data_IF_205329570135
#
_entry.id   IF_205329570135
#
_cell.length_a   1.000
_cell.length_b   1.000
_cell.length_c   1.000
_cell.angle_alpha   90.00
_cell.angle_beta   90.00
_cell.angle_gamma   90.00
#
_symmetry.space_group_name_H-M   'P 1'
#
loop_
_entity.id
_entity.type
_entity.pdbx_description
1 polymer ?
#
# COMPACT_ATOMS: atom_id res chain seq x y z
N UNK A 1 -25.37 21.65 16.50
CA UNK A 1 -26.44 22.18 16.54
C UNK A 1 -27.26 22.55 15.11
N UNK A 2 -28.70 21.89 15.13
CA UNK A 2 -29.09 22.54 13.53
C UNK A 2 -30.75 23.32 13.89
N UNK A 3 -30.16 24.37 13.59
CA UNK A 3 -31.48 25.72 13.49
C UNK A 3 -31.07 26.02 15.24
N UNK A 4 -32.41 25.91 16.12
CA UNK A 4 -32.24 26.28 17.32
C UNK A 4 -31.80 25.02 18.51
N UNK A 5 -32.24 23.97 17.69
CA UNK A 5 -31.63 22.53 18.39
C UNK A 5 -30.59 22.06 18.65
N UNK A 6 -30.21 21.55 19.78
CA UNK A 6 -29.14 20.70 19.72
C UNK A 6 -28.68 19.05 19.32
N UNK A 7 -28.22 19.11 18.52
CA UNK A 7 -28.14 18.11 17.93
C UNK A 7 -27.08 16.77 18.66
N UNK A 8 -26.28 17.21 19.12
CA UNK A 8 -25.39 16.40 19.67
C UNK A 8 -24.87 17.57 20.69
N UNK A 9 -23.44 16.78 21.25
CA UNK A 9 -22.78 17.05 22.55
C UNK A 9 -21.38 16.26 22.80
N UNK A 10 -20.19 17.17 22.59
CA UNK A 10 -19.44 16.09 22.91
C UNK A 10 -18.52 16.61 24.41
N UNK A 11 -18.08 16.09 25.25
CA UNK A 11 -17.67 16.23 26.46
C UNK A 11 -16.68 15.84 26.28
N UNK A 12 -15.60 16.86 26.63
CA UNK A 12 -14.13 16.65 26.74
C UNK A 12 -13.22 17.64 27.74
N UNK A 13 -12.54 16.96 27.89
CA UNK A 13 -11.32 17.90 28.89
C UNK A 13 -10.90 19.34 28.84
N UNK A 14 -11.67 20.42 29.65
CA UNK A 14 -11.44 21.91 29.67
C UNK A 14 -9.72 22.08 29.70
N UNK A 15 -9.43 21.04 30.50
CA UNK A 15 -8.05 21.29 31.34
C UNK A 15 -7.18 19.91 30.80
N UNK A 16 -5.72 19.89 30.48
CA UNK A 16 -5.26 19.08 30.42
C UNK A 16 -3.71 19.21 31.18
N UNK A 17 -3.29 18.29 32.02
CA UNK A 17 -2.34 18.20 33.13
C UNK A 17 -1.23 18.40 32.27
N UNK A 18 -0.16 19.39 33.14
CA UNK A 18 1.06 19.91 32.25
C UNK A 18 2.31 19.14 31.94
N UNK A 19 2.51 17.96 33.19
CA UNK A 19 2.97 16.41 32.54
C UNK A 19 2.53 15.79 30.90
N UNK A 20 0.86 15.90 31.00
CA UNK A 20 1.07 14.62 29.70
C UNK A 20 1.32 15.70 28.41
N UNK A 21 0.68 17.22 28.84
CA UNK A 21 1.45 18.26 27.44
C UNK A 21 2.45 18.03 26.98
N UNK A 22 3.27 17.70 28.46
CA UNK A 22 4.76 18.23 28.02
C UNK A 22 5.26 16.27 27.28
N UNK A 23 4.63 15.24 27.94
CA UNK A 23 4.87 14.60 26.97
C UNK A 23 4.75 13.95 25.68
N UNK A 24 3.27 14.42 25.41
CA UNK A 24 2.98 14.49 23.83
C UNK A 24 3.64 15.48 22.91
N UNK A 25 3.86 16.45 23.49
CA UNK A 25 5.07 17.71 22.36
C UNK A 25 6.20 17.04 22.29
N UNK A 26 6.48 16.41 23.38
CA UNK A 26 7.88 15.64 23.43
C UNK A 26 7.72 14.41 22.55
N UNK A 27 6.58 13.20 22.07
CA UNK A 27 6.99 12.55 21.11
C UNK A 27 6.01 13.01 19.87
N UNK A 28 5.60 13.72 19.64
CA UNK A 28 5.18 14.61 18.42
C UNK A 28 6.17 15.34 18.07
N UNK A 29 7.25 15.60 18.71
CA UNK A 29 8.24 16.84 18.07
C UNK A 29 9.13 16.04 17.66
N UNK A 30 9.50 14.54 18.26
CA UNK A 30 10.55 13.51 18.16
C UNK A 30 10.17 12.93 16.65
N UNK A 31 8.79 12.81 16.34
CA UNK A 31 8.08 11.79 15.34
C UNK A 31 8.05 13.63 14.26
N UNK A 32 8.10 14.39 14.00
CA UNK A 32 8.42 15.45 13.06
C UNK A 32 9.33 15.48 12.94
N UNK A 33 10.18 15.76 13.96
CA UNK A 33 11.98 15.75 13.15
C UNK A 33 12.19 14.41 12.30
N UNK A 34 11.93 13.17 13.06
CA UNK A 34 12.37 12.50 11.98
C UNK A 34 11.94 12.39 10.36
N UNK A 35 10.11 12.84 10.51
CA UNK A 35 9.47 13.00 9.37
C UNK A 35 9.77 13.80 8.72
N UNK A 36 10.55 15.27 9.29
CA UNK A 36 11.06 16.11 8.54
C UNK A 36 12.71 15.77 7.55
N UNK A 37 13.19 14.98 8.81
CA UNK A 37 14.43 14.90 8.14
C UNK A 37 14.99 13.19 6.84
N UNK A 38 13.69 12.22 6.84
CA UNK A 38 13.05 11.52 5.69
C UNK A 38 12.92 11.85 4.93
N UNK A 39 11.94 12.82 5.04
CA UNK A 39 11.03 14.06 3.80
C UNK A 39 12.27 14.43 3.12
N UNK A 40 12.91 15.25 3.70
CA UNK A 40 14.35 15.58 3.21
C UNK A 40 15.21 14.75 2.31
N UNK A 41 15.73 13.61 3.04
CA UNK A 41 16.16 12.84 2.36
C UNK A 41 15.75 12.45 1.07
N UNK A 42 14.13 12.14 0.88
CA UNK A 42 13.70 11.85 0.13
C UNK A 42 13.34 12.75 -1.12
N UNK A 43 13.60 13.97 -0.76
CA UNK A 43 12.71 15.16 -1.82
C UNK A 43 14.41 14.90 -2.42
N UNK A 44 15.67 14.98 -2.06
CA UNK A 44 17.49 15.42 -2.06
C UNK A 44 17.20 14.17 -3.38
N UNK A 45 17.00 12.69 -3.05
CA UNK A 45 16.73 11.46 -3.36
C UNK A 45 16.22 12.14 -5.25
N UNK A 46 14.67 12.45 -4.58
CA UNK A 46 13.89 13.12 -6.03
C UNK A 46 14.71 13.93 -6.49
N UNK A 47 15.02 14.90 -6.37
CA UNK A 47 15.38 15.79 -6.95
C UNK A 47 17.01 15.42 -8.10
N UNK A 48 17.34 14.30 -7.15
CA UNK A 48 18.70 13.93 -8.33
C UNK A 48 18.29 12.93 -9.73
N UNK A 49 17.07 12.13 -8.96
CA UNK A 49 16.58 11.65 -10.32
C UNK A 49 15.94 12.58 -11.53
N UNK A 50 15.54 13.87 -11.02
CA UNK A 50 15.09 14.90 -11.62
C UNK A 50 16.10 15.23 -12.58
N UNK A 51 17.19 15.31 -11.96
CA UNK A 51 18.54 15.76 -13.00
C UNK A 51 18.89 15.02 -13.34
N UNK A 52 18.95 13.57 -12.92
CA UNK A 52 19.79 12.77 -14.16
C UNK A 52 18.72 12.51 -14.97
N UNK A 53 17.42 12.78 -15.23
CA UNK A 53 16.08 12.68 -16.53
C UNK A 53 16.02 13.79 -17.34
N UNK A 54 16.61 14.74 -16.91
CA UNK A 54 16.70 16.30 -17.41
C UNK A 54 17.99 16.05 -18.36
N UNK A 55 19.51 15.34 -18.05
CA UNK A 55 20.18 15.23 -18.20
C UNK A 55 20.54 14.40 -19.78
N UNK A 56 19.50 13.45 -19.28
CA UNK A 56 19.33 12.31 -20.33
C UNK A 56 18.33 13.24 -21.54
N UNK A 57 17.26 13.96 -21.05
CA UNK A 57 16.60 14.59 -21.90
C UNK A 57 17.62 15.75 -23.11
N UNK A 58 18.62 15.91 -22.42
CA UNK A 58 19.63 17.31 -23.19
C UNK A 58 20.08 16.21 -23.71
N UNK A 59 20.54 15.44 -23.40
CA UNK A 59 21.74 14.29 -24.48
C UNK A 59 21.37 13.97 -25.56
N UNK A 60 19.60 13.98 -25.79
CA UNK A 60 18.97 13.38 -26.47
C UNK A 60 18.91 11.79 -26.69
N UNK A 61 19.02 11.46 -25.21
CA UNK A 61 19.00 10.09 -24.93
C UNK A 61 17.60 9.34 -25.58
N UNK A 62 17.49 8.16 -26.10
CA UNK A 62 16.31 7.27 -26.01
C UNK A 62 15.37 6.84 -25.35
N UNK A 63 14.34 7.42 -24.77
CA UNK A 63 13.58 7.75 -23.72
C UNK A 63 12.49 6.42 -23.39
N UNK A 64 12.38 5.49 -22.70
CA UNK A 64 11.22 4.67 -22.68
C UNK A 64 9.97 5.15 -22.27
N UNK A 65 9.29 5.82 -22.92
CA UNK A 65 8.23 6.94 -22.86
C UNK A 65 7.02 5.84 -23.09
N UNK A 66 7.30 4.66 -23.52
CA UNK A 66 6.21 3.47 -23.50
C UNK A 66 5.71 2.99 -22.04
N UNK A 67 6.85 2.43 -21.21
CA UNK A 67 7.06 1.35 -20.06
C UNK A 67 6.08 3.05 -19.22
N UNK A 68 6.82 4.67 -18.96
CA UNK A 68 6.14 4.91 -18.15
C UNK A 68 4.60 5.20 -18.49
N UNK A 69 4.34 5.82 -19.49
CA UNK A 69 2.82 6.06 -20.69
C UNK A 69 2.28 4.47 -20.15
N UNK A 70 2.50 3.71 -20.38
CA UNK A 70 1.42 2.01 -19.64
C UNK A 70 1.61 2.08 -17.86
N UNK A 71 2.86 2.13 -17.29
CA UNK A 71 2.46 2.02 -15.69
C UNK A 71 1.56 3.71 -15.23
N UNK A 72 2.04 4.65 -15.50
CA UNK A 72 1.19 5.75 -15.21
C UNK A 72 0.00 5.94 -15.29
N UNK A 73 -0.85 5.29 -16.89
CA UNK A 73 -1.94 5.27 -17.13
C UNK A 73 -2.79 4.01 -16.30
N UNK A 74 -2.21 3.20 -15.55
CA UNK A 74 -2.53 2.27 -14.97
C UNK A 74 -3.11 2.75 -13.76
N UNK A 75 -1.86 3.32 -12.83
CA UNK A 75 -1.68 4.04 -12.04
C UNK A 75 -3.08 5.20 -11.82
N UNK A 76 -3.17 5.98 -12.63
CA UNK A 76 -4.48 7.05 -13.04
C UNK A 76 -5.59 6.35 -13.00
N UNK A 77 -5.96 5.17 -14.03
CA UNK A 77 -6.81 4.62 -13.66
C UNK A 77 -7.08 4.13 -12.78
N UNK A 78 -6.47 3.43 -11.77
CA UNK A 78 -6.55 3.03 -10.58
C UNK A 78 -7.14 3.63 -9.58
N UNK A 79 -6.56 5.00 -9.32
CA UNK A 79 -6.72 6.09 -8.97
C UNK A 79 -8.37 6.46 -8.78
N UNK A 80 -8.65 6.74 -10.02
CA UNK A 80 -10.37 7.45 -10.40
C UNK A 80 -11.00 6.45 -10.43
N UNK A 81 -11.10 4.85 -10.77
CA UNK A 81 -11.43 4.42 -10.13
C UNK A 81 -12.24 3.89 -8.97
N UNK A 82 -10.94 3.55 -7.90
CA UNK A 82 -11.00 3.63 -6.63
C UNK A 82 -11.68 4.84 -5.63
N UNK A 83 -11.60 6.14 -6.07
CA UNK A 83 -12.40 7.41 -5.69
C UNK A 83 -13.48 7.66 -6.28
N UNK A 84 -13.82 7.09 -7.78
CA UNK A 84 -15.43 6.74 -7.91
C UNK A 84 -16.00 5.90 -7.15
N UNK A 85 -15.38 4.32 -6.43
CA UNK A 85 -16.07 3.61 -5.81
C UNK A 85 -16.29 4.50 -4.35
N UNK A 86 -15.87 5.48 -3.93
CA UNK A 86 -15.94 6.28 -2.77
C UNK A 86 -16.90 7.50 -2.91
N UNK A 87 -17.68 7.56 -4.38
CA UNK A 87 -18.53 8.46 -4.24
C UNK A 87 -19.40 8.14 -3.17
N UNK A 88 -20.01 7.22 -2.83
CA UNK A 88 -20.93 7.24 -1.48
C UNK A 88 -20.77 8.10 -0.45
N UNK A 89 -19.24 8.20 -0.13
CA UNK A 89 -18.69 8.93 1.21
C UNK A 89 -18.93 10.51 0.67
N UNK A 90 -18.81 10.57 -0.63
CA UNK A 90 -18.73 12.38 -0.77
C UNK A 90 -19.66 13.15 -0.12
N UNK A 91 -20.75 12.71 -0.11
CA UNK A 91 -21.77 13.31 0.86
C UNK A 91 -21.22 13.78 2.27
N UNK A 92 -20.97 12.82 3.15
CA UNK A 92 -20.05 13.32 4.18
C UNK A 92 -19.22 14.65 4.05
N UNK A 93 -18.78 15.40 3.26
CA UNK A 93 -18.37 16.50 3.01
C UNK A 93 -19.23 17.67 2.24
N UNK A 94 -20.27 17.14 1.98
CA UNK A 94 -20.71 18.35 1.15
C UNK A 94 -21.38 19.07 1.93
N UNK A 95 -21.08 20.81 1.87
CA UNK A 95 -21.89 21.72 2.18
C UNK A 95 -23.10 22.10 1.91
N UNK A 96 -23.99 22.03 2.66
CA UNK A 96 -25.51 22.58 1.91
C UNK A 96 -25.23 24.23 1.45
N UNK A 97 -24.49 24.63 1.87
CA UNK A 97 -24.29 26.14 1.12
C UNK A 97 -24.02 26.33 -0.34
N UNK A 98 -23.25 25.17 -0.53
CA UNK A 98 -23.13 25.47 -1.76
C UNK A 98 -24.07 24.27 -2.98
N UNK A 99 -24.04 24.70 -3.82
CA UNK A 99 -25.06 24.34 -5.12
C UNK A 99 -24.24 22.68 -5.30
N UNK A 100 -25.41 21.39 -5.78
CA UNK A 100 -24.91 20.25 -5.70
C UNK A 100 -24.11 19.98 -6.76
N UNK A 101 -23.98 21.05 -8.06
CA UNK A 101 -23.49 20.57 -9.15
C UNK A 101 -21.98 21.44 -9.00
N UNK A 102 -21.99 22.33 -8.39
CA UNK A 102 -20.55 22.93 -7.77
C UNK A 102 -19.47 22.07 -7.66
N UNK A 103 -20.51 21.72 -6.04
CA UNK A 103 -19.42 20.46 -5.58
C UNK A 103 -18.94 18.89 -5.91
N UNK A 104 -20.31 18.76 -6.72
CA UNK A 104 -20.36 17.46 -7.66
C UNK A 104 -18.84 17.90 -8.97
N UNK A 105 -18.88 18.74 -9.55
CA UNK A 105 -17.90 19.42 -10.66
C UNK A 105 -16.34 19.19 -10.09
N UNK A 106 -16.61 19.99 -9.03
CA UNK A 106 -15.00 20.25 -8.13
C UNK A 106 -14.88 19.13 -7.56
N UNK A 107 -15.74 17.92 -6.87
CA UNK A 107 -14.79 16.89 -6.42
C UNK A 107 -14.64 15.87 -7.79
N UNK A 108 -15.37 15.82 -9.05
CA UNK A 108 -14.84 15.19 -10.16
C UNK A 108 -13.72 15.92 -10.89
N UNK A 109 -13.57 16.92 -11.09
CA UNK A 109 -12.09 17.69 -11.24
C UNK A 109 -11.25 17.05 -10.44
N UNK A 110 -11.19 17.61 -8.93
CA UNK A 110 -10.18 17.00 -8.38
C UNK A 110 -9.50 15.50 -8.44
N UNK A 111 -10.73 14.74 -8.95
CA UNK A 111 -10.56 13.16 -8.94
C UNK A 111 -9.60 12.90 -9.70
N UNK A 112 -9.96 13.40 -11.08
CA UNK A 112 -9.22 13.21 -12.42
C UNK A 112 -7.86 13.77 -12.26
N UNK A 113 -7.59 15.04 -11.65
CA UNK A 113 -6.23 15.54 -11.58
C UNK A 113 -5.33 14.96 -10.78
N UNK A 114 -5.86 14.32 -9.47
CA UNK A 114 -5.30 13.95 -8.68
C UNK A 114 -4.99 12.17 -9.60
N UNK A 115 -5.84 11.85 -10.19
CA UNK A 115 -5.25 10.47 -11.01
C UNK A 115 -4.03 11.12 -11.93
N UNK A 116 -4.12 12.35 -12.53
CA UNK A 116 -3.38 12.76 -13.62
C UNK A 116 -1.85 13.15 -12.88
N UNK A 117 -1.78 12.94 -11.71
CA UNK A 117 -0.80 14.00 -10.58
C UNK A 117 -0.10 12.05 -10.31
N UNK A 118 -0.85 11.07 -9.79
CA UNK A 118 -0.67 9.84 -9.75
C UNK A 118 0.09 8.98 -10.83
N UNK A 119 -0.12 8.93 -11.89
CA UNK A 119 0.06 8.49 -12.92
C UNK A 119 1.25 9.24 -13.82
N UNK A 120 1.36 10.37 -13.55
CA UNK A 120 2.63 11.23 -13.88
C UNK A 120 3.51 10.95 -12.97
N UNK A 121 3.64 10.80 -11.74
CA UNK A 121 4.44 10.51 -10.68
C UNK A 121 4.94 9.07 -11.60
N UNK A 122 4.21 8.32 -10.84
CA UNK A 122 4.59 6.63 -11.36
C UNK A 122 4.93 6.09 -12.20
N UNK A 123 4.62 7.32 -13.68
CA UNK A 123 5.09 6.77 -14.86
C UNK A 123 6.93 7.65 -15.21
N UNK A 124 7.09 8.50 -14.64
CA UNK A 124 8.36 9.02 -14.03
C UNK A 124 9.26 8.34 -13.35
N UNK A 125 8.86 7.77 -12.44
CA UNK A 125 9.27 6.35 -11.54
C UNK A 125 9.69 5.43 -12.65
N UNK A 126 8.54 4.88 -13.20
CA UNK A 126 8.99 3.94 -14.06
C UNK A 126 9.84 4.18 -15.32
N UNK A 127 9.71 4.78 -15.68
CA UNK A 127 10.72 5.70 -16.98
C UNK A 127 12.08 6.01 -16.60
N UNK A 128 12.37 6.30 -15.33
CA UNK A 128 13.69 6.73 -14.69
C UNK A 128 14.10 5.66 -14.02
N UNK A 129 13.47 4.84 -13.75
CA UNK A 129 13.90 3.40 -12.75
C UNK A 129 14.54 2.02 -14.27
N UNK A 130 13.11 2.02 -15.03
CA UNK A 130 13.66 1.38 -16.59
C UNK A 130 15.53 1.71 -16.75
N UNK A 131 15.26 3.07 -17.09
CA UNK A 131 15.91 3.32 -17.76
C UNK A 131 17.90 3.54 -17.39
N UNK A 132 17.69 3.68 -16.15
CA UNK A 132 18.89 3.52 -15.01
C UNK A 132 19.23 2.01 -14.95
N UNK A 133 18.29 0.99 -14.63
CA UNK A 133 18.53 -0.86 -14.95
C UNK A 133 18.83 -0.94 -16.01
N UNK A 134 18.76 -0.36 -17.55
CA UNK A 134 19.29 -0.78 -18.73
C UNK A 134 21.15 -0.51 -18.27
N UNK A 135 21.32 0.72 -18.35
CA UNK A 135 22.59 1.09 -18.23
C UNK A 135 23.98 0.21 -17.55
N UNK A 136 23.09 -0.22 -16.46
CA UNK A 136 24.20 -0.92 -15.37
C UNK A 136 23.88 -2.36 -14.57
N UNK A 137 23.33 -3.04 -15.06
CA UNK A 137 22.51 -3.64 -14.47
C UNK A 137 23.76 -4.93 -13.38
N UNK A 138 23.06 -4.71 -12.36
CA UNK A 138 22.77 -5.88 -11.59
C UNK A 138 21.29 -6.49 -11.92
N UNK A 139 21.49 -7.77 -12.35
CA UNK A 139 20.45 -8.43 -12.12
C UNK A 139 18.76 -8.09 -12.05
N UNK A 140 18.28 -7.98 -12.76
CA UNK A 140 16.74 -7.66 -12.35
C UNK A 140 15.59 -7.96 -13.99
N UNK A 141 14.33 -8.24 -13.84
CA UNK A 141 13.80 -8.04 -15.18
C UNK A 141 13.46 -6.62 -15.24
N UNK A 142 13.86 -6.23 -16.63
CA UNK A 142 13.63 -5.13 -16.95
C UNK A 142 11.30 -4.92 -16.98
N UNK A 143 11.15 -3.51 -16.63
CA UNK A 143 9.96 -3.32 -16.50
C UNK A 143 9.39 -3.37 -17.90
N UNK A 144 10.03 -3.41 -18.59
CA UNK A 144 9.74 -3.09 -20.39
C UNK A 144 9.41 -4.63 -20.94
N UNK A 145 9.76 -5.61 -19.85
CA UNK A 145 9.45 -7.44 -20.37
C UNK A 145 8.38 -7.54 -18.97
N UNK A 146 8.20 -6.94 -18.27
CA UNK A 146 7.18 -7.32 -17.34
C UNK A 146 5.60 -6.68 -18.32
N UNK A 147 5.65 -4.89 -18.91
CA UNK A 147 4.33 -4.94 -19.71
C UNK A 147 4.20 -6.05 -20.86
N UNK A 148 4.99 -7.03 -21.13
CA UNK A 148 4.85 -7.89 -22.20
C UNK A 148 3.53 -8.81 -21.38
N UNK A 149 2.53 -8.84 -22.54
CA UNK A 149 1.83 -10.21 -22.04
C UNK A 149 2.68 -11.88 -21.87
N UNK A 150 3.43 -11.81 -22.97
CA UNK A 150 4.27 -12.96 -22.88
C UNK A 150 5.19 -13.49 -21.42
N UNK A 151 5.64 -12.14 -20.80
CA UNK A 151 6.21 -12.47 -20.30
C UNK A 151 5.96 -13.25 -18.63
N UNK A 152 4.17 -13.28 -18.49
CA UNK A 152 3.11 -13.86 -17.51
C UNK A 152 3.22 -15.21 -18.21
N UNK A 153 3.88 -15.70 -19.30
CA UNK A 153 3.97 -16.96 -19.85
C UNK A 153 5.05 -17.98 -19.41
N UNK A 154 5.94 -17.13 -18.84
CA UNK A 154 7.18 -17.68 -18.35
C UNK A 154 7.57 -18.22 -16.91
N UNK A 155 8.68 -19.10 -16.71
CA UNK A 155 8.94 -19.27 -15.04
C UNK A 155 9.04 -18.62 -14.23
N UNK A 156 10.16 -17.47 -14.69
CA UNK A 156 10.18 -16.22 -13.76
C UNK A 156 9.12 -15.59 -13.22
N UNK A 157 7.98 -15.23 -13.99
CA UNK A 157 7.08 -14.81 -13.46
C UNK A 157 6.28 -15.50 -12.74
N UNK A 158 6.69 -17.14 -12.83
CA UNK A 158 5.43 -17.61 -11.62
C UNK A 158 6.43 -17.71 -10.43
N UNK A 159 7.86 -17.81 -10.29
CA UNK A 159 9.21 -17.85 -9.49
C UNK A 159 8.79 -16.79 -8.65
N UNK A 160 8.57 -15.39 -9.53
CA UNK A 160 8.31 -13.80 -8.78
C UNK A 160 7.16 -14.09 -8.21
N UNK A 161 5.96 -14.51 -8.65
CA UNK A 161 4.66 -14.28 -7.40
C UNK A 161 4.94 -15.30 -6.90
N UNK A 162 5.28 -16.57 -6.71
CA UNK A 162 5.29 -17.67 -5.80
C UNK A 162 6.11 -16.81 -4.43
N UNK A 163 7.18 -16.37 -4.80
CA UNK A 163 8.14 -15.69 -3.66
C UNK A 163 7.47 -14.50 -3.06
N UNK A 164 7.10 -13.61 -3.98
CA UNK A 164 6.20 -12.45 -3.78
C UNK A 164 5.04 -13.00 -2.89
N UNK A 165 4.14 -13.18 -2.62
CA UNK A 165 3.36 -13.91 -2.16
C UNK A 165 3.64 -14.76 -1.00
N UNK A 166 4.59 -15.49 -0.89
CA UNK A 166 4.95 -15.77 0.38
C UNK A 166 6.00 -15.00 1.05
N UNK A 167 6.91 -14.08 0.23
CA UNK A 167 7.59 -13.15 1.24
C UNK A 167 6.20 -11.86 1.88
N UNK A 168 5.27 -11.45 1.20
CA UNK A 168 4.19 -10.70 1.61
C UNK A 168 3.20 -11.36 3.02
N UNK A 169 3.14 -12.56 2.79
CA UNK A 169 2.35 -13.38 4.09
C UNK A 169 3.37 -13.68 5.23
N UNK A 170 4.79 -13.75 4.96
CA UNK A 170 5.72 -14.19 5.98
C UNK A 170 6.35 -12.37 6.40
N UNK A 171 6.06 -11.49 5.80
CA UNK A 171 6.08 -10.29 6.55
C UNK A 171 4.58 -10.06 7.29
N UNK A 172 3.05 -10.33 7.21
CA UNK A 172 2.71 -9.92 7.89
C UNK A 172 2.74 -11.09 8.99
N UNK A 173 3.31 -12.04 9.15
CA UNK A 173 3.76 -12.60 10.68
C UNK A 173 4.79 -12.22 11.02
N UNK A 174 5.95 -11.27 10.28
CA UNK A 174 6.84 -10.83 11.04
C UNK A 174 6.18 -9.21 11.64
N UNK A 175 5.97 -8.56 11.28
CA UNK A 175 5.02 -7.80 12.21
C UNK A 175 4.34 -7.77 13.18
N UNK A 176 3.88 -8.56 13.05
CA UNK A 176 2.84 -9.49 14.60
C UNK A 176 3.83 -9.96 15.41
N UNK A 177 5.13 -10.84 15.12
CA UNK A 177 5.89 -11.03 16.16
C UNK A 177 6.72 -9.78 16.51
N UNK A 178 7.29 -9.08 15.97
CA UNK A 178 8.04 -7.84 16.18
C UNK A 178 7.42 -7.03 17.29
N UNK A 179 5.62 -6.71 16.89
CA UNK A 179 4.98 -5.92 17.91
C UNK A 179 4.55 -6.69 19.24
N UNK A 180 4.10 -8.33 19.11
CA UNK A 180 4.16 -8.96 20.24
C UNK A 180 4.96 -8.98 20.99
N UNK A 181 6.32 -9.03 20.30
CA UNK A 181 7.62 -9.38 21.63
C UNK A 181 8.19 -7.36 21.83
N UNK A 182 7.39 -6.75 20.85
CA UNK A 182 7.95 -5.77 21.40
C UNK A 182 7.46 -4.85 22.78
N UNK A 183 6.18 -5.41 22.41
CA UNK A 183 5.31 -5.10 24.23
C UNK A 183 6.26 -5.26 25.30
N UNK A 184 6.85 -6.31 25.21
CA UNK A 184 7.49 -6.95 26.52
C UNK A 184 8.48 -5.50 26.39
N UNK A 185 9.01 -4.94 26.09
CA UNK A 185 10.63 -4.01 26.35
C UNK A 185 9.91 -2.93 26.09
N UNK A 186 8.66 -2.35 25.99
CA UNK A 186 8.11 -1.00 25.93
C UNK A 186 7.63 -0.25 24.67
N UNK A 187 7.69 -1.20 24.00
CA UNK A 187 7.12 -0.39 22.22
C UNK A 187 5.16 -0.65 22.63
N UNK A 188 4.93 0.05 22.30
CA UNK A 188 3.16 0.33 21.96
C UNK A 188 2.78 0.71 20.44
N UNK A 189 1.44 0.07 20.14
CA UNK A 189 0.67 0.31 19.50
C UNK A 189 -0.66 0.40 19.44
N UNK A 190 -1.30 1.56 18.95
CA UNK A 190 -3.00 1.49 18.85
C UNK A 190 -3.73 0.35 18.68
N UNK A 191 -4.72 0.28 19.03
CA UNK A 191 -5.90 -0.88 18.54
C UNK A 191 -6.85 -0.05 17.54
N UNK A 192 -6.28 0.11 16.36
CA UNK A 192 -6.80 0.77 15.24
C UNK A 192 -7.67 -0.32 14.11
N UNK A 193 -8.74 0.00 14.12
CA UNK A 193 -9.18 -0.48 12.80
C UNK A 193 -9.16 0.08 11.58
N UNK A 194 -8.25 -0.01 10.59
CA UNK A 194 -7.77 0.65 9.76
C UNK A 194 -8.91 0.12 8.43
N UNK A 195 -8.83 1.26 7.26
CA UNK A 195 -9.87 0.52 6.16
C UNK A 195 -11.50 0.79 6.46
N UNK A 196 -11.74 0.87 7.76
CA UNK A 196 -13.38 1.04 7.60
C UNK A 196 -14.40 1.65 6.53
N UNK A 197 -13.78 2.36 5.71
CA UNK A 197 -14.65 2.88 4.50
C UNK A 197 -14.61 2.17 3.35
N UNK A 198 -14.03 0.92 3.40
CA UNK A 198 -13.69 -0.34 2.63
C UNK A 198 -15.29 -0.29 2.52
N UNK A 199 -15.82 -1.35 3.58
CA UNK A 199 -17.21 -1.70 4.30
C UNK A 199 -18.82 -1.36 3.24
N UNK A 200 -18.58 0.43 2.93
CA UNK A 200 -19.53 1.35 2.82
C UNK A 200 -19.31 1.65 1.30
N UNK A 201 -17.87 0.94 0.44
CA UNK A 201 -18.53 1.47 -1.06
C UNK A 201 -18.81 0.25 -1.52
N UNK A 202 -19.63 0.76 -2.38
CA UNK A 202 -20.30 -0.10 -4.18
C UNK A 202 -19.48 -1.50 -4.27
N UNK A 203 -18.04 -1.07 -4.51
CA UNK A 203 -17.21 -2.60 -4.65
C UNK A 203 -15.91 -2.73 -3.73
N UNK A 204 -16.28 -3.09 -2.69
CA UNK A 204 -15.38 -3.40 -1.57
C UNK A 204 -13.80 -3.87 -1.48
N UNK A 205 -13.76 -4.57 -2.79
CA UNK A 205 -12.86 -5.18 -3.38
C UNK A 205 -11.65 -4.21 -3.60
N UNK A 206 -12.30 -3.10 -4.20
CA UNK A 206 -11.48 -1.96 -5.13
C UNK A 206 -10.52 -1.43 -4.46
N UNK A 207 -10.72 -1.64 -2.80
CA UNK A 207 -9.92 -0.48 -1.73
C UNK A 207 -8.98 -1.38 -1.37
N UNK A 208 -8.78 -2.62 -0.72
CA UNK A 208 -7.32 -3.41 -0.68
C UNK A 208 -6.47 -3.73 -1.97
N UNK A 209 -7.71 -3.63 -3.18
CA UNK A 209 -6.99 -3.43 -4.45
C UNK A 209 -5.76 -2.18 -4.55
N UNK A 210 -6.61 -1.32 -4.72
CA UNK A 210 -5.38 0.24 -4.42
C UNK A 210 -4.81 0.40 -3.60
N UNK A 211 -4.79 0.04 -2.33
CA UNK A 211 -3.97 0.11 -1.38
C UNK A 211 -2.77 -0.97 -1.20
N UNK A 212 -3.03 -1.72 -1.97
CA UNK A 212 -1.86 -3.12 -2.12
C UNK A 212 -1.21 -2.08 -3.64
N UNK A 213 -1.76 -2.09 -4.56
CA UNK A 213 -1.62 -1.85 -5.61
C UNK A 213 -0.30 -0.71 -5.97
N UNK A 214 -0.88 0.42 -5.43
CA UNK A 214 -0.65 1.65 -5.36
C UNK A 214 0.82 1.84 -4.72
N UNK A 215 0.92 1.79 -3.30
CA UNK A 215 2.15 1.88 -3.16
C UNK A 215 3.21 0.90 -3.25
N UNK A 216 2.56 -0.28 -3.95
CA UNK A 216 3.48 -1.51 -4.38
C UNK A 216 4.18 -1.28 -5.90
N UNK A 217 3.39 -0.34 -6.23
CA UNK A 217 4.29 0.06 -7.52
C UNK A 217 5.19 1.44 -7.30
N UNK A 218 4.06 2.43 -6.66
CA UNK A 218 4.95 3.80 -6.64
C UNK A 218 6.31 3.52 -5.80
N UNK A 219 5.96 2.77 -4.81
CA UNK A 219 7.54 3.13 -3.56
C UNK A 219 8.38 1.81 -4.16
N UNK A 220 8.09 0.53 -4.68
CA UNK A 220 9.42 -0.06 -5.36
C UNK A 220 9.80 0.52 -6.76
N UNK A 221 9.09 0.99 -7.42
CA UNK A 221 9.82 1.36 -8.34
C UNK A 221 10.80 2.92 -7.77
N UNK A 222 10.62 3.47 -6.95
CA UNK A 222 11.32 4.76 -6.60
C UNK A 222 12.31 4.02 -5.26
N UNK A 223 12.13 3.20 -4.89
CA UNK A 223 12.97 2.99 -3.37
C UNK A 223 14.10 1.10 -3.34
N UNK A 224 13.33 0.80 -4.75
CA UNK A 224 14.30 -0.64 -5.35
C UNK A 224 14.47 -0.49 -6.73
N UNK A 225 13.68 0.47 -7.36
CA UNK A 225 14.62 0.70 -8.78
C UNK A 225 15.23 1.66 -8.98
N UNK A 226 14.65 2.99 -9.05
CA UNK A 226 14.98 4.55 -9.35
C UNK A 226 16.41 4.31 -7.79
N UNK A 227 16.40 4.84 -6.89
CA UNK A 227 17.16 5.62 -6.07
C UNK A 227 18.23 4.46 -6.32
N UNK A 228 17.93 3.30 -5.82
CA UNK A 228 19.19 2.30 -5.55
C UNK A 228 19.98 2.68 -6.95
N UNK A 229 19.86 2.20 -8.15
CA UNK A 229 20.17 2.20 -9.14
C UNK A 229 21.15 3.21 -10.02
N UNK A 230 20.73 4.61 -9.22
CA UNK A 230 21.06 6.08 -9.14
C UNK A 230 22.66 5.96 -8.65
N UNK A 231 22.07 5.81 -7.38
CA UNK A 231 23.19 5.53 -5.92
C UNK A 231 24.41 4.72 -6.41
N UNK A 232 24.04 3.49 -7.66
CA UNK A 232 24.86 2.56 -8.11
C UNK A 232 25.68 3.36 -8.66
N UNK A 233 25.30 3.82 -9.69
CA UNK A 233 25.90 4.45 -10.40
C UNK A 233 27.11 5.37 -10.00
N UNK A 234 27.36 5.92 -9.11
CA UNK A 234 27.95 7.04 -7.74
C UNK A 234 29.01 6.21 -6.99
N UNK A 235 28.33 5.40 -6.29
CA UNK A 235 28.88 4.74 -5.84
C UNK A 235 29.50 3.29 -6.46
N UNK A 236 28.88 2.70 -6.48
CA UNK A 236 29.50 1.00 -7.56
C UNK A 236 29.26 -0.05 -6.18
N UNK A 237 28.85 0.02 -5.06
CA UNK A 237 28.53 -0.06 -3.67
C UNK A 237 27.34 -0.50 -3.65
N UNK A 238 26.88 -1.82 -4.12
CA UNK A 238 25.28 -2.02 -4.35
C UNK A 238 24.86 -2.35 -2.77
N UNK A 239 25.39 -2.61 -1.58
CA UNK A 239 24.73 -2.93 -0.70
C UNK A 239 24.11 -1.33 0.00
N UNK A 240 25.02 -0.64 0.02
CA UNK A 240 24.58 1.14 -0.09
C UNK A 240 23.58 1.38 -0.35
N UNK A 241 23.56 1.11 -2.02
CA UNK A 241 22.83 2.00 -2.82
C UNK A 241 21.37 1.13 -2.73
N UNK A 242 21.10 -0.40 -1.89
CA UNK A 242 19.96 -0.64 -1.57
C UNK A 242 19.54 -0.33 -0.32
N UNK A 243 20.39 -0.18 1.06
CA UNK A 243 20.18 0.17 2.15
C UNK A 243 19.54 1.35 2.59
N UNK A 244 20.76 2.91 1.63
CA UNK A 244 20.05 3.73 1.73
C UNK A 244 18.77 4.16 1.40
N UNK A 245 18.01 3.96 0.13
CA UNK A 245 16.75 4.60 -0.14
C UNK A 245 16.31 3.35 1.08
N UNK A 246 16.36 2.68 1.30
CA UNK A 246 15.51 1.28 1.92
C UNK A 246 15.42 1.89 3.38
N UNK A 247 16.18 2.82 4.24
CA UNK A 247 15.81 3.15 5.34
C UNK A 247 15.13 4.58 4.95
N UNK A 248 15.55 5.39 3.99
CA UNK A 248 14.50 6.35 3.86
C UNK A 248 13.07 6.15 3.97
N UNK A 249 12.66 5.12 2.79
CA UNK A 249 11.56 4.16 2.63
C UNK A 249 10.85 3.97 4.14
N UNK A 250 11.84 3.59 4.99
CA UNK A 250 11.14 2.88 6.13
C UNK A 250 10.83 4.14 7.26
N UNK A 251 11.43 5.29 7.35
CA UNK A 251 11.60 6.11 8.18
C UNK A 251 10.52 7.52 7.36
N UNK A 252 10.14 7.11 6.48
CA UNK A 252 8.96 7.95 5.81
C UNK A 252 7.66 7.45 6.55
N UNK A 253 7.59 6.28 7.43
CA UNK A 253 6.26 5.47 7.77
C UNK A 253 6.58 6.23 9.31
N UNK A 254 7.63 7.12 9.98
CA UNK A 254 7.49 7.73 11.46
C UNK A 254 6.18 8.18 11.59
N UNK A 255 5.21 8.59 10.48
CA UNK A 255 4.53 9.21 11.24
C UNK A 255 3.04 8.18 11.86
N UNK A 256 3.15 6.89 11.38
CA UNK A 256 2.04 6.12 12.24
C UNK A 256 2.16 6.11 13.47
N UNK A 257 1.31 5.20 13.73
CA UNK A 257 1.14 5.78 16.06
C UNK A 257 2.21 5.03 16.76
N UNK A 258 2.41 3.42 15.83
CA UNK A 258 3.65 3.17 17.34
C UNK A 258 4.63 3.82 17.70
N UNK A 259 4.94 3.60 19.19
CA UNK A 259 5.67 4.62 20.19
C UNK A 259 6.84 2.91 20.31
N UNK A 260 8.20 3.48 20.38
CA UNK A 260 8.27 4.95 20.51
C UNK A 260 8.68 5.11 19.04
N UNK A 261 8.46 6.94 18.52
CA UNK A 261 8.51 6.99 16.82
C UNK A 261 8.97 6.68 16.02
N UNK A 262 10.25 5.86 16.56
CA UNK A 262 11.30 5.31 15.55
C UNK A 262 10.85 4.25 14.94
N UNK A 263 10.40 3.48 15.68
CA UNK A 263 10.29 1.98 16.01
C UNK A 263 9.76 1.50 14.82
N UNK A 264 8.91 2.16 14.04
CA UNK A 264 8.24 1.58 12.82
C UNK A 264 9.27 2.01 11.77
N UNK A 265 10.06 3.09 11.64
CA UNK A 265 11.51 3.12 10.36
C UNK A 265 12.30 1.47 10.93
N UNK A 266 12.71 1.40 12.02
CA UNK A 266 13.69 0.23 12.60
C UNK A 266 12.59 -1.13 11.76
N UNK A 267 12.00 -1.25 11.95
CA UNK A 267 10.34 -2.16 11.75
C UNK A 267 10.78 -2.36 10.31
N UNK A 268 10.80 -1.61 9.60
CA UNK A 268 10.47 -1.38 7.84
C UNK A 268 11.73 -1.45 7.56
N UNK A 269 12.88 -1.25 8.18
CA UNK A 269 14.09 -1.58 7.55
C UNK A 269 14.66 -2.85 7.37
N UNK A 270 13.99 -3.36 8.43
CA UNK A 270 14.40 -5.13 7.99
C UNK A 270 13.55 -5.35 6.56
N UNK A 271 12.40 -4.82 6.51
CA UNK A 271 12.11 -5.42 5.45
C UNK A 271 12.38 -4.71 4.01
N UNK A 272 12.77 -3.87 4.33
CA UNK A 272 13.35 -2.87 3.41
C UNK A 272 14.29 -3.83 2.70
N UNK A 273 15.82 -4.46 3.69
CA UNK A 273 16.94 -5.21 3.28
C UNK A 273 16.68 -6.28 2.46
N UNK A 274 15.48 -6.92 3.03
CA UNK A 274 14.87 -8.23 2.85
C UNK A 274 14.06 -7.86 0.90
N UNK A 275 13.29 -7.31 0.94
CA UNK A 275 12.75 -7.01 -0.77
C UNK A 275 13.98 -6.09 -1.56
N UNK A 276 14.81 -5.85 -1.25
CA UNK A 276 15.89 -4.76 -2.20
C UNK A 276 17.09 -6.69 -2.51
N UNK A 277 17.54 -7.54 -1.41
CA UNK A 277 17.56 -9.04 -1.89
C UNK A 277 16.80 -9.60 -2.77
N UNK A 278 15.93 -9.72 -2.48
CA UNK A 278 14.78 -10.40 -3.05
C UNK A 278 14.67 -9.60 -4.83
N UNK A 279 14.53 -8.68 -4.69
CA UNK A 279 14.56 -7.87 -6.01
C UNK A 279 15.90 -8.40 -7.08
N UNK A 280 16.75 -8.06 -6.16
CA UNK A 280 18.35 -8.62 -6.56
C UNK A 280 18.27 -10.53 -7.45
N UNK A 281 17.79 -11.29 -6.71
CA UNK A 281 17.58 -12.52 -6.80
C UNK A 281 16.64 -12.77 -7.69
N UNK A 282 15.52 -12.27 -7.58
CA UNK A 282 13.71 -13.04 -8.10
C UNK A 282 13.47 -11.72 -8.78
N UNK A 283 13.95 -10.62 -9.58
CA UNK A 283 13.56 -9.60 -10.13
C UNK A 283 12.49 -8.36 -8.96
N UNK A 284 12.47 -7.42 -9.87
CA UNK A 284 11.17 -6.49 -9.57
C UNK A 284 9.80 -6.90 -9.33
N UNK A 285 9.25 -7.73 -10.02
CA UNK A 285 8.13 -8.33 -9.98
C UNK A 285 7.92 -9.39 -8.33
N UNK A 286 8.95 -9.69 -7.76
CA UNK A 286 8.93 -9.87 -6.65
C UNK A 286 8.71 -9.20 -5.11
N UNK A 287 9.84 -8.35 -5.30
CA UNK A 287 9.28 -7.16 -4.07
C UNK A 287 7.42 -6.70 -4.23
N UNK A 288 7.43 -6.40 -5.46
CA UNK A 288 6.12 -5.71 -5.90
C UNK A 288 4.67 -6.62 -5.24
N UNK A 289 4.74 -7.88 -5.56
CA UNK A 289 4.03 -8.71 -5.11
C UNK A 289 4.04 -8.91 -3.74
N UNK A 290 5.14 -9.14 -3.34
CA UNK A 290 4.93 -9.17 -1.94
C UNK A 290 4.68 -8.12 -1.09
N UNK A 291 5.01 -6.71 -0.99
CA UNK A 291 4.43 -5.44 -0.49
C UNK A 291 2.57 -5.08 -1.45
N UNK A 292 2.12 -6.08 -2.33
CA UNK A 292 1.09 -5.96 -2.93
C UNK A 292 -0.04 -6.63 -1.92
N UNK A 293 0.60 -7.92 -2.04
CA UNK A 293 0.16 -9.27 -0.78
C UNK A 293 -0.04 -9.00 0.44
N UNK A 294 1.18 -7.96 0.97
CA UNK A 294 1.17 -7.07 2.90
C UNK A 294 -0.15 -6.44 3.07
N UNK A 295 -0.04 -5.44 1.98
CA UNK A 295 -1.01 -4.75 2.17
C UNK A 295 -2.38 -4.62 1.77
N UNK A 296 -3.23 -5.64 1.07
CA UNK A 296 -3.81 -5.96 0.37
C UNK A 296 -4.66 -7.07 1.33
N UNK A 297 -3.47 -7.37 1.63
CA UNK A 297 -4.64 -8.68 3.07
C UNK A 297 -4.45 -7.51 4.16
N UNK A 298 -3.96 -6.74 4.56
CA UNK A 298 -4.54 -5.99 5.25
C UNK A 298 -5.09 -4.73 5.50
N UNK A 299 -5.53 -4.58 4.35
CA UNK A 299 -6.37 -3.32 4.07
C UNK A 299 -8.11 -4.41 3.64
N UNK A 300 -7.81 -5.86 3.06
CA UNK A 300 -9.07 -6.76 3.15
C UNK A 300 -9.37 -7.34 4.91
N UNK A 301 -8.90 -7.45 5.65
CA UNK A 301 -8.72 -8.35 6.68
C UNK A 301 -10.70 -7.91 7.79
N UNK A 302 -10.80 -6.65 7.17
CA UNK A 302 -12.48 -6.49 8.37
C UNK A 302 -13.02 -7.12 7.16
N UNK A 303 -13.18 -7.27 5.72
CA UNK A 303 -13.86 -7.67 4.44
C UNK A 303 -14.04 -9.14 4.60
N UNK A 304 -12.68 -9.63 4.69
CA UNK A 304 -12.30 -11.20 5.06
C UNK A 304 -13.01 -11.81 6.39
N UNK A 305 -13.58 -11.10 7.46
CA UNK A 305 -13.92 -11.43 8.98
C UNK A 305 -14.98 -11.25 8.84
N UNK A 306 -16.02 -10.20 7.67
CA UNK A 306 -17.57 -9.95 7.26
C UNK A 306 -18.03 -11.15 7.39
N UNK A 307 -19.70 -11.47 8.26
CA UNK A 307 -19.95 -11.94 8.36
C UNK A 307 -21.28 -11.78 6.52
N UNK A 308 -21.20 -10.72 6.37
CA UNK A 308 -22.09 -10.84 5.43
C UNK A 308 -21.49 -10.86 3.82
N UNK A 309 -21.46 -12.06 3.12
CA UNK A 309 -21.02 -13.03 2.30
C UNK A 309 -20.49 -12.18 0.65
N UNK A 310 -21.38 -10.71 0.75
CA UNK A 310 -20.20 -9.88 -0.83
C UNK A 310 -18.92 -9.31 -0.27
N UNK A 311 -18.94 -8.73 1.37
CA UNK A 311 -18.02 -8.72 1.65
C UNK A 311 -17.03 -9.04 2.03
N UNK A 312 -17.12 -10.40 2.57
CA UNK A 312 -16.26 -11.35 2.46
C UNK A 312 -15.89 -12.26 1.08
N UNK A 313 -17.11 -12.19 0.54
CA UNK A 313 -16.09 -12.19 -1.25
C UNK A 313 -15.17 -11.27 -1.56
N UNK A 314 -15.10 -10.19 -1.46
CA UNK A 314 -15.04 -9.22 -1.67
C UNK A 314 -13.16 -8.96 -1.34
N UNK A 315 -13.19 -9.55 -0.05
CA UNK A 315 -11.76 -9.40 0.72
C UNK A 315 -11.44 -11.22 0.07
N UNK A 316 -12.31 -12.27 -0.04
CA UNK A 316 -10.80 -12.80 -1.31
C UNK A 316 -10.56 -12.28 -2.73
N UNK A 317 -11.10 -11.65 -3.45
CA UNK A 317 -11.12 -11.15 -4.95
C UNK A 317 -9.75 -10.39 -4.42
N UNK A 318 -9.81 -9.57 -3.52
CA UNK A 318 -8.48 -8.55 -3.49
C UNK A 318 -7.20 -9.36 -3.33
N UNK A 319 -6.92 -10.29 -2.10
CA UNK A 319 -6.19 -11.52 -1.82
C UNK A 319 -5.92 -12.33 -3.00
N UNK A 320 -6.90 -13.02 -3.36
CA UNK A 320 -6.57 -14.02 -4.25
C UNK A 320 -6.69 -13.54 -5.59
N UNK A 321 -7.20 -12.36 -6.15
CA UNK A 321 -7.21 -11.56 -7.16
C UNK A 321 -5.37 -12.35 -7.80
N UNK A 322 -4.60 -11.90 -7.09
CA UNK A 322 -3.30 -12.71 -7.94
C UNK A 322 -3.34 -13.60 -8.44
N UNK A 323 -3.96 -14.50 -7.80
CA UNK A 323 -3.83 -16.00 -8.31
C UNK A 323 -4.21 -16.52 -10.16
N UNK A 324 -4.90 -15.03 -10.44
CA UNK A 324 -5.57 -14.82 -11.97
C UNK A 324 -4.20 -14.63 -12.88
N UNK A 325 -2.82 -13.73 -12.24
CA UNK A 325 -1.78 -13.69 -12.73
C UNK A 325 -0.87 -14.99 -12.86
N UNK A 326 -1.39 -16.17 -12.35
CA UNK A 326 -0.77 -17.53 -12.86
C UNK A 326 -1.35 -18.12 -14.14
N UNK A 327 -2.21 -17.65 -14.63
CA UNK A 327 -3.02 -18.00 -15.78
C UNK A 327 -2.75 -18.40 -16.84
N UNK A 328 -2.02 -17.19 -17.16
CA UNK A 328 -1.26 -17.52 -18.85
C UNK A 328 0.03 -18.30 -18.77
N UNK A 329 0.63 -18.74 -17.44
CA UNK A 329 1.66 -19.86 -17.97
C UNK A 329 0.98 -20.81 -17.31
N UNK A 330 0.00 -21.29 -16.49
CA UNK A 330 -0.95 -22.16 -16.31
C UNK A 330 -1.50 -22.88 -17.86
N UNK A 331 -1.87 -22.29 -18.47
CA UNK A 331 -2.08 -22.62 -19.78
C UNK A 331 -1.09 -23.18 -20.80
N UNK A 332 0.01 -21.91 -20.68
CA UNK A 332 1.19 -22.60 -21.36
C UNK A 332 1.86 -23.53 -21.20
N UNK A 333 1.69 -23.91 -19.73
CA UNK A 333 2.23 -25.05 -19.25
C UNK A 333 1.44 -26.51 -19.94
N UNK A 334 0.29 -26.04 -19.24
CA UNK A 334 -0.84 -27.17 -20.07
C UNK A 334 -0.78 -27.55 -21.78
N UNK A 335 -0.73 -26.80 -22.46
CA UNK A 335 -0.16 -26.93 -23.79
C UNK A 335 0.82 -27.43 -24.43
N UNK A 336 1.90 -26.85 -23.85
CA UNK A 336 3.36 -27.16 -24.37
C UNK A 336 4.25 -28.04 -23.05
N UNK A 337 3.66 -28.33 -22.06
CA UNK A 337 4.46 -29.17 -20.99
C UNK A 337 5.93 -28.48 -20.23
N UNK A 338 6.03 -26.91 -21.28
CA UNK A 338 7.33 -26.71 -20.39
C UNK A 338 6.73 -25.29 -20.66
N UNK A 339 7.51 -24.41 -19.67
CA UNK A 339 7.48 -22.45 -19.60
C UNK A 339 8.80 -22.44 -20.33
N UNK A 340 8.81 -21.08 -21.27
CA UNK A 340 9.66 -20.60 -21.73
C UNK A 340 10.36 -19.88 -20.47
N UNK A 341 11.82 -19.28 -20.96
CA UNK A 341 12.37 -18.22 -20.05
C UNK A 341 12.25 -16.74 -20.51
N UNK A 342 12.27 -16.10 -19.71
CA UNK A 342 11.89 -14.53 -19.62
C UNK A 342 13.22 -14.59 -20.48
N UNK A 343 14.38 -14.40 -20.50
CA UNK A 343 15.51 -14.53 -22.10
C UNK A 343 14.86 -14.50 -23.02
N UNK A 344 13.99 -15.23 -23.28
CA UNK A 344 13.04 -15.53 -24.57
C UNK A 344 11.89 -14.24 -24.84
N UNK A 345 12.12 -13.49 -24.08
CA UNK A 345 11.04 -12.31 -24.37
C UNK A 345 11.75 -11.19 -24.59
N UNK A 346 11.06 -10.36 -26.01
CA UNK A 346 12.29 -9.58 -26.37
C UNK A 346 11.45 -8.24 -25.30
N UNK A 347 12.40 -7.53 -24.55
CA UNK A 347 12.35 -5.44 -24.05
C UNK A 347 10.81 -4.40 -25.33
N UNK A 348 10.33 -3.61 -24.78
CA UNK A 348 9.99 -2.99 -25.30
C UNK A 348 10.80 -1.84 -26.03
N UNK A 349 11.07 -1.67 -27.60
CA UNK A 349 11.57 -0.96 -27.90
C UNK A 349 11.39 0.39 -27.17
N UNK A 350 12.44 1.28 -27.12
CA UNK A 350 12.60 2.45 -27.13
C UNK A 350 11.89 3.48 -28.04
N UNK A 351 11.00 4.06 -27.66
CA UNK A 351 10.81 5.26 -28.74
C UNK A 351 11.71 6.04 -29.89
N UNK A 352 11.11 5.52 -31.16
CA UNK A 352 12.34 5.91 -32.04
C UNK A 352 12.68 7.64 -31.92
N UNK A 353 13.84 7.22 -31.66
CA UNK A 353 14.56 8.52 -31.79
C UNK A 353 16.35 7.90 -32.80
N UNK A 354 16.74 8.83 -33.45
CA UNK A 354 17.77 8.34 -34.32
C UNK A 354 18.89 8.06 -33.26
N UNK A 355 19.07 6.68 -32.90
CA UNK A 355 20.05 6.91 -32.41
C UNK A 355 20.85 5.36 -32.79
N UNK A 356 22.24 4.86 -32.12
CA UNK A 356 23.28 4.03 -32.38
C UNK A 356 22.68 2.91 -31.51
N UNK A 357 22.50 1.73 -32.14
CA UNK A 357 21.70 0.62 -31.66
C UNK A 357 22.23 0.03 -30.36
N UNK A 358 21.39 0.14 -29.71
CA UNK A 358 21.66 -0.26 -28.27
C UNK A 358 21.88 -2.23 -27.96
N UNK A 359 22.91 -1.97 -27.75
CA UNK A 359 22.83 -3.75 -27.73
C UNK A 359 22.22 -4.35 -26.48
N UNK A 360 21.73 -5.12 -27.04
CA UNK A 360 21.11 -6.32 -26.05
C UNK A 360 21.31 -6.73 -24.82
N UNK A 361 20.61 -5.37 -23.82
CA UNK A 361 20.87 -6.20 -21.97
C UNK A 361 20.93 -7.37 -21.75
N UNK A 362 21.91 -8.09 -21.10
CA UNK A 362 21.75 -9.65 -20.59
C UNK A 362 20.53 -9.29 -19.72
N UNK A 363 19.76 -10.33 -19.64
CA UNK A 363 18.60 -10.11 -19.06
C UNK A 363 19.23 -10.84 -17.52
N UNK A 364 19.10 -10.50 -15.79
CA UNK A 364 19.40 -11.03 -15.05
C UNK A 364 18.72 -12.94 -15.47
N UNK A 365 19.92 -13.41 -14.52
CA UNK A 365 19.90 -15.02 -14.52
C UNK A 365 19.09 -15.48 -13.30
N UNK A 366 17.81 -15.53 -13.50
CA UNK A 366 17.08 -15.78 -12.41
C UNK A 366 17.72 -17.09 -11.40
N UNK A 367 18.45 -16.76 -10.45
CA UNK A 367 18.62 -18.05 -9.75
C UNK A 367 17.55 -19.30 -9.10
N UNK A 368 17.92 -20.36 -9.39
CA UNK A 368 16.99 -21.49 -8.89
C UNK A 368 16.86 -21.66 -7.58
N UNK A 369 15.62 -21.76 -6.99
CA UNK A 369 15.48 -21.46 -5.23
C UNK A 369 15.52 -23.05 -4.74
N UNK A 370 16.52 -23.30 -4.16
CA UNK A 370 17.08 -24.48 -3.59
C UNK A 370 15.64 -24.95 -2.73
N UNK A 371 15.65 -26.61 -2.20
CA UNK A 371 14.53 -26.93 -1.71
C UNK A 371 14.08 -26.32 -0.43
N UNK A 372 15.49 -26.07 0.36
CA UNK A 372 15.53 -25.42 1.48
C UNK A 372 14.84 -24.12 1.40
N UNK A 373 15.51 -23.21 0.75
CA UNK A 373 14.64 -21.96 0.46
C UNK A 373 13.25 -21.90 0.08
N UNK A 374 12.84 -22.81 -0.42
CA UNK A 374 11.36 -23.30 -0.68
C UNK A 374 10.65 -23.27 0.62
N UNK A 375 10.97 -24.51 1.38
CA UNK A 375 10.67 -24.93 2.30
C UNK A 375 10.45 -23.57 3.23
N UNK A 376 11.31 -22.92 3.84
CA UNK A 376 11.31 -21.82 4.58
C UNK A 376 10.78 -20.93 4.13
N UNK A 377 10.96 -20.32 2.83
CA UNK A 377 9.48 -19.41 2.49
C UNK A 377 8.13 -19.71 2.65
N UNK A 378 7.74 -21.06 2.29
CA UNK A 378 6.57 -21.45 2.51
C UNK A 378 6.17 -21.51 4.05
N UNK A 379 7.03 -22.27 4.98
CA UNK A 379 6.59 -22.25 6.51
C UNK A 379 6.50 -21.23 6.87
N UNK A 380 7.18 -19.92 6.47
CA UNK A 380 7.06 -18.46 7.08
C UNK A 380 5.89 -17.93 6.57
N UNK A 381 5.75 -18.59 5.62
CA UNK A 381 4.39 -17.80 4.82
C UNK A 381 3.36 -18.44 5.64
N UNK A 382 3.33 -19.92 5.71
CA UNK A 382 2.07 -20.80 7.02
C UNK A 382 1.41 -19.80 7.83
N UNK A 383 3.09 -19.70 8.99
CA UNK A 383 3.32 -18.76 9.89
C UNK A 383 2.30 -17.71 9.79
N UNK A 384 2.71 -16.51 9.29
CA UNK A 384 2.23 -15.26 8.49
C UNK A 384 0.88 -15.47 8.51
N UNK A 385 0.34 -16.50 7.72
CA UNK A 385 -1.24 -16.39 7.67
C UNK A 385 -1.51 -17.16 9.11
N UNK A 386 -1.10 -18.05 9.82
CA UNK A 386 -1.62 -18.47 10.63
C UNK A 386 -1.58 -17.37 12.03
N UNK A 387 -0.69 -15.85 11.90
CA UNK A 387 -0.74 -15.39 13.04
C UNK A 387 -1.95 -14.62 12.83
N UNK A 388 -2.31 -14.02 11.58
CA UNK A 388 -3.74 -13.30 11.47
C UNK A 388 -5.05 -13.95 12.01
N UNK A 389 -4.93 -15.06 12.64
CA UNK A 389 -5.95 -15.92 13.72
C UNK A 389 -5.70 -15.86 15.23
N UNK A 390 -4.72 -15.33 15.17
CA UNK A 390 -3.99 -15.00 17.11
C UNK A 390 -5.11 -13.78 17.05
N UNK A 391 -5.95 -14.34 18.38
CA UNK A 391 -6.76 -13.83 19.07
C UNK A 391 -6.05 -11.96 20.11
N UNK A 392 -4.81 -12.39 20.14
CA UNK A 392 -4.13 -10.93 20.87
C UNK A 392 -3.84 -9.93 20.11
N UNK A 393 -3.86 -9.84 18.97
CA UNK A 393 -3.08 -9.54 17.67
C UNK A 393 -3.67 -7.75 17.31
N UNK A 394 -2.87 -7.02 17.00
CA UNK A 394 -2.83 -5.80 17.02
C UNK A 394 -3.75 -5.08 15.76
N UNK A 395 -3.99 -6.18 15.07
CA UNK A 395 -4.66 -5.81 14.02
C UNK A 395 -5.95 -6.47 13.76
N UNK A 396 -7.10 -5.57 13.83
CA UNK A 396 -8.38 -6.08 13.64
C UNK A 396 -9.05 -7.40 13.93
N UNK A 397 -8.95 -7.19 15.42
CA UNK A 397 -9.62 -8.77 16.46
C UNK A 397 -10.18 -9.07 16.33
N UNK A 398 -11.17 -8.11 16.64
CA UNK A 398 -13.23 -7.91 16.79
C UNK A 398 -14.07 -6.80 16.61
N UNK A 399 -14.12 -6.30 14.95
CA UNK A 399 -14.73 -5.56 14.67
C UNK A 399 -15.63 -6.74 13.93
N UNK A 400 -16.71 -7.36 14.81
CA UNK A 400 -17.91 -7.89 14.12
C UNK A 400 -18.89 -7.14 13.55
N UNK A 401 -19.12 -6.89 12.39
CA UNK A 401 -20.17 -5.98 11.76
C UNK A 401 -21.45 -7.05 12.10
N UNK A 402 -22.31 -6.72 12.71
CA UNK A 402 -23.51 -7.20 13.14
C UNK A 402 -24.48 -6.39 12.22
N UNK A 403 -24.27 -5.15 12.04
CA UNK A 403 -25.31 -4.64 10.37
C UNK A 403 -24.21 -3.70 9.51
N UNK A 404 -25.18 -4.02 8.32
CA UNK A 404 -24.27 -3.63 7.06
C UNK A 404 -25.30 -2.29 6.75
N UNK A 405 -24.21 -1.29 5.85
CA UNK A 405 -24.70 -0.44 5.47
C UNK A 405 -26.05 -0.24 5.29
N UNK A 406 -26.75 -0.68 4.14
CA UNK A 406 -27.63 -0.81 4.41
C UNK A 406 -29.06 -1.28 5.44
N UNK A 407 -28.56 -1.38 6.45
CA UNK A 407 -29.21 -1.81 7.36
C UNK A 407 -29.39 -0.65 8.80
N UNK A 408 -27.98 -0.07 8.61
CA UNK A 408 -27.69 1.22 9.29
C UNK A 408 -28.92 2.62 8.87
N UNK A 409 -28.14 2.43 7.67
CA UNK A 409 -29.61 3.31 6.75
C UNK A 409 -30.34 3.23 6.81
N UNK A 410 -31.13 2.16 6.93
CA UNK A 410 -32.80 1.47 7.33
C UNK A 410 -33.24 1.65 8.66
N UNK A 411 -32.37 1.66 9.53
CA UNK A 411 -32.73 1.92 11.19
C UNK A 411 -32.48 3.35 11.33
N UNK A 412 -31.69 3.84 10.69
CA UNK A 412 -31.49 5.48 11.07
C UNK A 412 -32.39 6.53 10.74
N UNK A 413 -32.81 5.86 9.46
CA UNK A 413 -33.93 6.62 8.41
C UNK A 413 -35.28 6.11 8.95
N UNK A 414 -35.78 4.97 10.09
CA UNK A 414 -37.02 4.64 10.39
C UNK A 414 -36.86 5.72 11.71
N UNK A 415 -35.53 5.81 12.54
CA UNK A 415 -35.86 6.42 13.61
C UNK A 415 -35.94 7.92 13.16
N UNK A 416 -34.94 8.19 12.62
CA UNK A 416 -35.53 10.20 11.84
C UNK A 416 -37.23 10.49 12.00
N UNK A 417 -37.49 9.34 10.96
CA UNK A 417 -39.18 9.46 11.03
C UNK A 417 -39.94 9.31 12.00
N UNK A 418 -39.41 8.71 12.76
CA UNK A 418 -40.77 8.76 14.53
C UNK A 418 -40.02 9.77 14.94
N UNK A 419 -38.93 10.51 14.86
CA UNK A 419 -38.92 11.88 15.39
C UNK A 419 -39.48 12.81 14.70
N UNK A 420 -40.45 12.81 13.51
CA UNK A 420 -40.76 13.63 12.78
C UNK A 420 -40.22 14.41 11.41
N UNK A 421 -39.13 13.91 11.35
CA UNK A 421 -38.22 14.58 10.40
C UNK A 421 -38.19 13.67 9.10
N UNK A 422 -38.44 14.93 7.97
CA UNK A 422 -38.68 14.37 6.18
C UNK A 422 -37.50 13.60 5.98
N UNK A 423 -37.49 12.27 6.25
CA UNK A 423 -36.07 11.84 5.34
C UNK A 423 -35.96 11.92 3.90
N UNK A 424 -37.20 11.91 3.39
CA UNK A 424 -37.61 12.35 2.12
C UNK A 424 -36.37 13.26 1.55
N UNK A 425 -36.02 14.37 2.00
CA UNK A 425 -35.61 15.68 1.84
C UNK A 425 -34.32 16.04 2.05
N UNK A 426 -33.42 14.68 2.56
CA UNK A 426 -32.00 14.66 3.07
C UNK A 426 -31.80 13.22 2.41
N UNK A 427 -30.33 13.50 1.98
CA UNK A 427 -29.37 12.45 1.33
C UNK A 427 -28.75 11.75 2.66
N UNK A 428 -28.68 10.58 2.22
CA UNK A 428 -28.02 9.47 3.78
C UNK A 428 -26.92 9.22 3.46
N UNK A 429 -25.71 8.98 4.03
CA UNK A 429 -24.96 8.31 4.24
C UNK A 429 -24.42 8.13 5.18
N UNK A 430 -23.88 6.90 5.06
CA UNK A 430 -23.13 5.89 6.48
C UNK A 430 -21.90 5.94 6.21
N UNK A 431 -20.83 6.17 7.18
CA UNK A 431 -19.37 5.14 7.20
C UNK A 431 -19.69 4.74 8.83
N UNK A 432 -18.53 3.62 8.82
CA UNK A 432 -18.18 2.82 9.92
C UNK A 432 -16.84 3.77 10.35
N UNK A 433 -17.48 4.59 11.52
CA UNK A 433 -15.83 4.96 12.35
C UNK A 433 -15.68 3.69 13.55
N UNK A 434 -14.17 3.50 13.78
CA UNK A 434 -13.88 2.89 14.64
C UNK A 434 -13.33 4.02 15.90
N UNK A 435 -14.21 4.08 16.93
CA UNK A 435 -14.39 5.33 18.04
C UNK A 435 -12.63 5.77 19.00
N UNK A 436 -12.07 4.83 18.46
CA UNK A 436 -10.65 4.43 18.96
C UNK A 436 -9.47 5.61 18.98
N UNK A 437 -9.38 6.30 19.00
CA UNK A 437 -8.61 7.76 18.51
C UNK A 437 -7.13 7.09 18.75
N UNK A 438 -6.34 7.45 17.82
CA UNK A 438 -5.03 6.67 17.31
C UNK A 438 -4.26 7.17 18.41
N UNK A 439 -4.22 8.17 19.16
CA UNK A 439 -3.73 8.70 20.55
C UNK A 439 -4.72 8.20 22.08
N UNK A 440 -5.25 7.54 21.96
CA UNK A 440 -5.82 7.16 23.38
C UNK A 440 -5.53 6.90 24.48
N UNK A 441 -4.64 7.22 24.96
CA UNK A 441 -4.52 7.23 26.40
C UNK A 441 -5.00 6.10 26.77
N UNK A 442 -6.37 6.18 27.34
CA UNK A 442 -7.29 5.68 28.28
C UNK A 442 -7.59 3.98 27.13
N UNK A 443 -7.57 3.97 25.64
CA UNK A 443 -7.67 2.78 25.33
C UNK A 443 -6.39 1.74 25.75
N UNK A 444 -5.19 2.53 25.23
CA UNK A 444 -4.10 1.69 26.11
C UNK A 444 -4.47 1.46 27.77
N UNK A 445 -4.75 2.21 28.55
CA UNK A 445 -4.93 1.64 29.57
C UNK A 445 -5.83 0.74 30.34
N UNK A 446 -7.10 0.89 29.14
CA UNK A 446 -7.87 0.20 29.63
C UNK A 446 -7.42 -1.09 28.76
N UNK A 447 -7.16 -1.31 27.29
CA UNK A 447 -6.36 -2.38 27.43
C UNK A 447 -5.41 -3.62 28.17
N UNK A 448 -4.46 -2.60 28.83
CA UNK A 448 -3.46 -3.46 29.74
C UNK A 448 -3.95 -3.54 31.01
N UNK A 449 -5.21 -2.62 31.30
CA UNK A 449 -5.68 -3.42 33.24
C UNK A 449 -6.92 -3.77 33.38
N UNK A 450 -7.66 -3.92 31.87
CA UNK A 450 -9.11 -4.23 32.00
C UNK A 450 -9.25 -5.02 30.98
N UNK A 451 -8.76 -5.43 30.15
CA UNK A 451 -8.62 -6.25 28.95
C UNK A 451 -9.63 -5.98 27.64
N UNK A 452 -9.15 -7.02 26.42
CA UNK A 452 -9.93 -6.23 25.14
C UNK A 452 -11.39 -6.42 24.98
N UNK A 453 -11.97 -7.35 25.99
CA UNK A 453 -13.49 -7.41 26.43
C UNK A 453 -14.19 -6.23 26.89
N UNK A 454 -13.19 -5.68 27.78
CA UNK A 454 -13.82 -4.39 28.40
C UNK A 454 -13.76 -3.12 27.40
N UNK A 455 -12.41 -2.89 27.04
CA UNK A 455 -12.71 -1.97 25.91
C UNK A 455 -13.48 -1.66 24.72
N UNK A 456 -13.91 -3.20 24.43
CA UNK A 456 -15.15 -2.80 23.29
C UNK A 456 -16.87 -3.00 23.82
N UNK A 457 -16.37 -2.84 25.28
CA UNK A 457 -18.28 -2.23 25.95
C UNK A 457 -18.15 -0.89 26.29
N UNK A 458 -17.14 -0.30 26.26
CA UNK A 458 -16.97 1.22 26.10
C UNK A 458 -16.59 1.90 24.51
#
# INVERSE_FOLDING_TARGET
MSGDRVTGYHIGYLYVPEWWRFEERQKQTQRLVLMAVFRVAHGLLSLALLIYLIVLAVRREALLLRVGGLIGSLLALLFVVTGLNFATLWWLRYDPAQPIGTFLAFTFVALLFGGLIQGFQGGLFALIGEQLSRDDPPAGTPLSVLVRPTFWKTKEAIIALLVGFCLGMAHLGYVTVFYWLGRKVGIWTPLTIPYTDAVVTPLPFLVPLFDGMQPALMEEMFFRLAAPYLLWRWTKRWWLSAIVPGIVWAFLHVGYPPEPAFIRGLELTIVAIVYAWTMQRYGFLAPVIAHYTYNATLTAQLLLRADEPFLRLSGFIAVGGLLLLFFPATVTFLRHRRLPSAAEVPPLAPTPVPQPVLEPVPYAVYQPIGRKTWLALVALSALGFASGFFPDQHFNSVALMEVNRKEAIAIATAFLRQKGMPTDRYRIAARLVADVDEDDDEAAYLLEHAGRETLYRF
#
